data_IF_679800860406
#
_entry.id   IF_679800860406
#
_cell.length_a   1.000
_cell.length_b   1.000
_cell.length_c   1.000
_cell.angle_alpha   90.00
_cell.angle_beta   90.00
_cell.angle_gamma   90.00
#
_symmetry.space_group_name_H-M   'P 1'
#
loop_
_entity.id
_entity.type
_entity.pdbx_description
1 polymer ?
#
# COMPACT_ATOMS: atom_id res chain seq x y z
N UNK A 1 -47.05 7.08 -58.49
CA UNK A 1 -46.68 6.33 -57.15
C UNK A 1 -45.25 6.28 -57.12
N UNK A 2 -44.96 6.95 -56.02
CA UNK A 2 -43.58 6.75 -55.22
C UNK A 2 -43.64 5.54 -54.18
N UNK A 3 -43.04 4.79 -54.73
CA UNK A 3 -42.79 3.50 -53.61
C UNK A 3 -41.55 3.78 -52.42
N UNK A 4 -42.60 3.89 -51.23
CA UNK A 4 -41.80 3.91 -50.29
C UNK A 4 -41.13 2.47 -49.44
N UNK A 5 -39.38 2.76 -49.49
CA UNK A 5 -39.10 1.63 -49.03
C UNK A 5 -38.89 1.42 -47.45
N UNK A 6 -40.11 0.87 -46.91
CA UNK A 6 -39.90 0.50 -44.99
C UNK A 6 -38.38 -0.42 -44.90
N UNK A 7 -37.03 0.47 -44.83
CA UNK A 7 -36.28 -0.45 -43.12
C UNK A 7 -37.02 -0.53 -42.60
N UNK A 8 -37.11 -1.70 -41.90
CA UNK A 8 -37.01 -2.15 -40.64
C UNK A 8 -35.72 -2.53 -39.90
N UNK A 9 -35.16 -2.10 -39.03
CA UNK A 9 -33.81 -2.14 -38.94
C UNK A 9 -34.29 -2.94 -37.83
N UNK A 10 -34.26 -4.53 -37.17
CA UNK A 10 -34.18 -5.06 -36.30
C UNK A 10 -32.65 -5.24 -35.48
N UNK A 11 -32.90 -3.67 -34.02
CA UNK A 11 -31.70 -4.07 -33.53
C UNK A 11 -31.96 -5.51 -32.52
N UNK A 12 -30.57 -6.31 -33.24
CA UNK A 12 -30.24 -7.34 -32.67
C UNK A 12 -30.50 -6.79 -30.93
N UNK A 13 -31.36 -7.67 -30.36
CA UNK A 13 -31.35 -7.14 -28.47
C UNK A 13 -29.64 -8.22 -28.02
N UNK A 14 -28.84 -6.87 -27.62
CA UNK A 14 -27.62 -7.15 -27.45
C UNK A 14 -27.37 -8.41 -26.35
N UNK A 15 -27.04 -9.79 -26.11
CA UNK A 15 -26.92 -10.63 -24.82
C UNK A 15 -26.59 -9.60 -23.71
N UNK A 16 -27.88 -9.82 -22.80
CA UNK A 16 -27.47 -9.61 -21.23
C UNK A 16 -26.24 -9.82 -20.72
N UNK A 17 -25.33 -8.99 -20.23
CA UNK A 17 -24.02 -9.57 -19.58
C UNK A 17 -24.05 -10.51 -18.47
N UNK A 18 -23.81 -11.74 -18.22
CA UNK A 18 -24.20 -12.78 -17.58
C UNK A 18 -22.83 -12.42 -16.61
N UNK A 19 -23.39 -12.07 -15.49
CA UNK A 19 -22.34 -12.29 -14.14
C UNK A 19 -22.11 -13.08 -13.97
N UNK A 20 -20.82 -13.11 -14.18
CA UNK A 20 -19.83 -14.34 -14.12
C UNK A 20 -19.28 -14.43 -12.52
N UNK A 21 -18.49 -15.53 -12.10
CA UNK A 21 -17.85 -15.61 -10.65
C UNK A 21 -16.31 -14.58 -11.18
N UNK A 22 -16.17 -13.54 -10.62
CA UNK A 22 -14.78 -12.89 -11.17
C UNK A 22 -15.24 -11.85 -11.46
N UNK A 23 -16.73 -10.87 -11.11
CA UNK A 23 -17.12 -9.85 -12.14
C UNK A 23 -16.87 -8.43 -11.46
N UNK A 24 -16.41 -8.47 -9.94
CA UNK A 24 -16.04 -7.97 -9.07
C UNK A 24 -15.25 -7.84 -8.74
N UNK A 25 -14.11 -6.85 -9.36
CA UNK A 25 -12.52 -6.74 -8.74
C UNK A 25 -12.35 -5.71 -8.07
N UNK A 26 -11.36 -5.48 -6.64
CA UNK A 26 -11.35 -4.30 -5.96
C UNK A 26 -9.67 -3.93 -6.22
N UNK A 27 -8.99 -2.60 -6.46
CA UNK A 27 -7.59 -2.80 -6.38
C UNK A 27 -7.30 -1.17 -5.67
N UNK A 28 -5.97 -1.42 -4.62
CA UNK A 28 -6.13 -0.63 -4.09
C UNK A 28 -4.67 -0.25 -4.43
N UNK A 29 -4.04 1.23 -4.44
CA UNK A 29 -2.92 1.90 -5.01
C UNK A 29 -2.16 2.82 -3.72
N UNK A 30 -1.18 2.75 -3.42
CA UNK A 30 -0.69 3.17 -2.47
C UNK A 30 -0.70 5.14 -2.22
N UNK A 31 -0.75 5.53 -4.08
CA UNK A 31 -0.62 6.97 -4.63
C UNK A 31 -1.40 6.48 -5.76
N UNK A 32 -1.91 7.86 -6.26
CA UNK A 32 -2.47 8.38 -6.88
C UNK A 32 -1.54 8.59 -8.39
N UNK A 33 -1.92 7.62 -9.35
CA UNK A 33 -1.43 7.60 -10.89
C UNK A 33 -0.61 8.95 -11.23
N UNK A 34 -1.65 9.93 -10.91
CA UNK A 34 -1.03 11.26 -11.52
C UNK A 34 0.03 11.74 -10.57
N UNK A 35 -0.07 11.45 -8.72
CA UNK A 35 0.89 11.55 -8.35
C UNK A 35 2.16 11.21 -8.12
N UNK A 36 2.33 10.26 -8.73
CA UNK A 36 3.72 9.42 -9.25
C UNK A 36 4.62 9.96 -10.27
N UNK A 37 4.82 11.38 -9.66
CA UNK A 37 6.00 12.36 -11.24
C UNK A 37 5.88 12.35 -12.17
N UNK A 38 4.74 12.81 -12.53
CA UNK A 38 3.84 12.69 -14.01
C UNK A 38 4.75 13.77 -14.88
N UNK A 39 5.45 14.43 -14.27
CA UNK A 39 6.65 15.41 -15.44
C UNK A 39 8.17 14.32 -15.82
N UNK A 40 8.59 13.27 -14.89
CA UNK A 40 9.90 13.38 -15.44
C UNK A 40 10.17 11.64 -16.01
N UNK A 41 10.78 11.68 -16.79
CA UNK A 41 10.70 10.51 -17.76
C UNK A 41 11.63 9.16 -16.94
N UNK A 42 10.71 8.16 -16.54
CA UNK A 42 11.09 6.86 -16.25
C UNK A 42 10.50 6.69 -14.63
N UNK A 43 9.26 7.87 -14.60
CA UNK A 43 8.69 7.57 -13.47
C UNK A 43 7.63 6.54 -13.41
N UNK A 44 7.36 5.13 -13.14
CA UNK A 44 6.22 3.93 -13.01
C UNK A 44 5.37 4.75 -12.46
N UNK A 45 4.15 4.31 -13.08
CA UNK A 45 3.02 4.40 -12.36
C UNK A 45 2.62 3.39 -11.29
N UNK A 46 2.06 3.58 -9.95
CA UNK A 46 2.37 2.98 -8.40
C UNK A 46 1.65 1.29 -8.81
N UNK A 47 2.11 0.17 -8.81
CA UNK A 47 1.53 -0.82 -8.99
C UNK A 47 0.76 -1.01 -7.65
N UNK A 48 -0.71 -2.04 -7.74
CA UNK A 48 -1.58 -2.39 -7.10
C UNK A 48 -1.16 -3.08 -6.06
N UNK A 49 -1.98 -2.49 -4.97
CA UNK A 49 -1.52 -3.71 -3.76
C UNK A 49 -2.05 -5.18 -3.93
N UNK A 50 -1.26 -5.85 -3.48
CA UNK A 50 -1.84 -6.96 -3.39
C UNK A 50 -2.27 -7.84 -2.05
N UNK A 51 -2.81 -8.46 -1.27
CA UNK A 51 -3.45 -8.60 0.15
C UNK A 51 -2.11 -8.93 1.16
N UNK A 52 -2.21 -8.34 1.81
CA UNK A 52 -0.98 -8.33 3.01
C UNK A 52 -0.07 -7.38 2.88
N UNK A 53 0.10 -6.49 1.56
CA UNK A 53 1.16 -6.16 1.00
C UNK A 53 1.31 -4.66 2.49
N UNK A 54 2.61 -3.99 2.71
CA UNK A 54 2.60 -3.28 4.01
C UNK A 54 3.35 -1.85 2.94
N UNK A 55 2.53 -0.94 3.29
CA UNK A 55 2.96 0.58 2.74
C UNK A 55 3.82 0.98 4.16
N UNK A 56 4.43 1.37 3.95
CA UNK A 56 5.74 2.46 5.22
C UNK A 56 4.93 4.21 4.88
N UNK A 57 4.65 4.32 5.88
CA UNK A 57 4.50 5.72 5.61
C UNK A 57 4.95 6.86 7.09
N UNK A 58 5.61 7.74 6.54
CA UNK A 58 6.07 8.55 7.78
C UNK A 58 5.22 8.98 8.69
N UNK A 59 5.35 9.52 9.97
CA UNK A 59 4.60 9.83 10.79
C UNK A 59 4.34 11.18 10.72
N UNK A 60 3.17 11.61 10.63
CA UNK A 60 2.82 13.18 9.95
C UNK A 60 2.91 13.26 8.56
N UNK A 61 3.11 12.06 7.90
CA UNK A 61 3.16 12.38 6.42
C UNK A 61 1.14 12.10 6.16
N UNK A 62 1.20 12.78 5.02
CA UNK A 62 -0.48 12.08 4.41
C UNK A 62 0.25 11.60 3.28
N UNK A 63 -0.68 10.22 3.41
CA UNK A 63 -0.66 9.33 2.32
C UNK A 63 -1.90 9.21 1.76
N UNK A 64 -2.07 9.27 0.49
CA UNK A 64 -3.42 9.34 -0.62
C UNK A 64 -3.85 8.37 -1.24
N UNK A 65 -3.65 6.69 -0.94
CA UNK A 65 -3.59 5.72 -1.70
C UNK A 65 -5.35 6.02 -2.37
N UNK A 66 -5.40 5.74 -3.67
CA UNK A 66 -6.39 5.51 -4.86
C UNK A 66 -7.13 3.78 -4.66
N UNK A 67 -8.62 3.99 -3.97
CA UNK A 67 -9.25 2.31 -4.32
C UNK A 67 -10.16 2.88 -5.07
N UNK A 68 -9.69 1.63 -6.38
CA UNK A 68 -10.94 1.59 -7.29
C UNK A 68 -11.17 0.21 -7.56
N UNK A 69 -12.81 -0.26 -7.51
CA UNK A 69 -13.80 -1.14 -7.57
C UNK A 69 -14.41 -1.23 -8.90
N UNK A 70 -14.57 -2.08 -9.66
CA UNK A 70 -14.85 -2.24 -10.76
C UNK A 70 -15.75 -3.87 -10.84
N UNK A 71 -16.72 -4.05 -11.55
CA UNK A 71 -17.76 -4.36 -11.91
C UNK A 71 -18.00 -4.73 -13.55
N UNK A 72 -17.59 -6.10 -13.99
CA UNK A 72 -17.76 -6.24 -15.73
C UNK A 72 -18.97 -6.34 -16.27
N UNK A 73 -19.86 -6.98 -15.71
CA UNK A 73 -21.31 -7.23 -16.37
C UNK A 73 -22.39 -6.70 -15.59
N UNK A 74 -22.65 -6.38 -14.01
CA UNK A 74 -22.97 -5.92 -13.19
C UNK A 74 -23.36 -4.71 -13.38
N UNK A 75 -24.32 -4.26 -14.10
CA UNK A 75 -24.58 -2.45 -14.15
C UNK A 75 -25.80 -2.17 -12.94
N UNK A 76 -26.37 -3.28 -12.38
CA UNK A 76 -27.79 -3.41 -11.59
C UNK A 76 -27.48 -2.67 -10.28
N UNK A 77 -26.08 -3.20 -9.82
CA UNK A 77 -26.01 -2.80 -8.59
C UNK A 77 -24.85 -1.99 -8.53
N UNK A 78 -25.19 -0.81 -7.38
CA UNK A 78 -23.96 0.02 -7.09
C UNK A 78 -22.61 -0.48 -6.34
N UNK A 79 -21.97 -0.29 -6.67
CA UNK A 79 -20.36 -0.82 -5.58
C UNK A 79 -20.41 0.44 -4.81
N UNK A 80 -20.25 -0.16 -3.28
CA UNK A 80 -20.10 1.25 -2.20
C UNK A 80 -18.63 0.36 -1.81
N UNK A 81 -17.66 1.03 -1.48
CA UNK A 81 -16.79 1.14 -0.51
C UNK A 81 -16.68 1.07 0.80
N UNK A 82 -16.11 0.66 1.42
CA UNK A 82 -15.67 0.48 2.96
C UNK A 82 -14.26 0.02 3.53
N UNK A 83 -14.16 0.30 4.66
CA UNK A 83 -12.76 0.33 5.11
C UNK A 83 -13.07 -0.31 6.89
N UNK A 84 -12.24 -0.83 7.21
CA UNK A 84 -11.62 -1.36 8.53
C UNK A 84 -10.58 -1.45 9.19
N UNK A 85 -10.03 -0.61 10.06
CA UNK A 85 -8.90 -0.60 10.70
C UNK A 85 -8.75 -1.00 12.28
N UNK A 86 -7.51 -1.81 12.02
CA UNK A 86 -6.46 -2.13 13.70
C UNK A 86 -5.22 -1.83 13.50
N UNK A 87 -5.01 -1.35 15.08
CA UNK A 87 -3.36 -0.96 15.01
C UNK A 87 -2.96 -2.59 16.19
N UNK A 88 -1.84 -2.90 15.46
CA UNK A 88 -1.41 -4.05 16.07
C UNK A 88 -0.90 -3.80 17.51
N UNK A 89 -1.26 -4.91 18.19
CA UNK A 89 -0.40 -4.96 19.39
C UNK A 89 0.39 -5.79 19.76
N UNK A 90 1.56 -5.77 19.94
CA UNK A 90 1.95 -6.92 20.57
C UNK A 90 1.65 -7.81 21.60
N UNK A 91 1.91 -9.14 21.77
CA UNK A 91 1.30 -10.00 22.30
C UNK A 91 1.48 -9.62 24.09
N UNK A 92 0.85 -9.78 24.66
CA UNK A 92 1.15 -9.42 25.71
C UNK A 92 2.27 -10.23 26.32
N UNK A 93 3.44 -10.66 27.26
CA UNK A 93 3.90 -12.11 27.68
C UNK A 93 3.11 -12.20 28.64
N UNK A 94 2.45 -12.99 29.00
CA UNK A 94 1.50 -13.69 30.03
C UNK A 94 2.40 -14.30 30.59
N UNK A 95 2.84 -13.68 31.80
CA UNK A 95 3.84 -14.04 32.99
C UNK A 95 3.08 -15.65 33.29
N UNK A 96 3.76 -16.15 32.61
CA UNK A 96 4.05 -18.29 33.29
C UNK A 96 4.86 -18.18 33.60
N UNK A 97 5.34 -18.48 34.77
CA UNK A 97 6.87 -18.67 35.14
C UNK A 97 7.56 -19.51 34.57
N UNK A 98 9.28 -18.93 34.93
CA UNK A 98 10.17 -19.67 34.99
C UNK A 98 10.25 -20.98 33.78
N UNK A 99 11.38 -20.93 32.83
CA UNK A 99 12.20 -21.51 32.87
C UNK A 99 13.23 -21.11 31.75
N UNK A 100 14.89 -20.84 32.51
CA UNK A 100 15.57 -20.04 31.69
C UNK A 100 15.89 -20.78 30.73
N UNK A 101 16.26 -19.81 29.50
CA UNK A 101 16.76 -19.79 28.21
C UNK A 101 17.36 -18.58 27.57
N UNK A 102 18.66 -18.23 27.25
CA UNK A 102 18.74 -18.12 26.97
C UNK A 102 19.20 -17.39 25.46
N UNK A 103 18.69 -16.31 24.51
CA UNK A 103 18.35 -16.49 23.39
C UNK A 103 19.57 -15.29 22.93
N UNK A 104 20.34 -15.93 22.37
CA UNK A 104 21.40 -15.41 21.50
C UNK A 104 20.82 -15.14 20.22
N UNK A 105 20.59 -13.96 19.62
CA UNK A 105 20.61 -13.48 18.21
C UNK A 105 21.47 -14.69 16.98
N UNK A 106 21.36 -15.27 16.45
CA UNK A 106 21.39 -15.80 15.00
C UNK A 106 20.23 -15.88 14.22
N UNK A 107 20.45 -15.71 12.86
CA UNK A 107 19.24 -16.31 11.90
C UNK A 107 19.49 -17.60 11.76
N UNK A 108 18.36 -18.11 10.91
CA UNK A 108 18.19 -19.07 9.75
C UNK A 108 16.63 -19.73 10.03
N UNK A 109 16.11 -19.93 9.08
CA UNK A 109 14.92 -20.47 8.83
C UNK A 109 14.22 -22.28 9.58
N UNK A 110 12.86 -22.53 9.05
CA UNK A 110 12.03 -23.44 9.48
C UNK A 110 11.96 -23.84 10.37
N UNK A 111 10.19 -24.08 11.04
CA UNK A 111 9.97 -24.93 11.68
C UNK A 111 8.93 -25.02 12.35
N UNK A 112 7.79 -26.00 11.78
CA UNK A 112 6.10 -25.70 11.48
C UNK A 112 5.95 -26.63 13.45
N UNK A 113 5.51 -25.80 14.16
CA UNK A 113 4.70 -26.10 14.96
C UNK A 113 3.27 -25.94 15.74
N UNK A 114 2.31 -26.68 14.96
CA UNK A 114 1.15 -27.05 15.64
C UNK A 114 0.84 -26.62 16.82
N UNK A 115 -0.39 -26.16 17.53
CA UNK A 115 -0.96 -26.99 18.86
C UNK A 115 -1.27 -25.58 19.78
N UNK A 116 -2.08 -25.51 19.50
CA UNK A 116 -2.50 -23.68 21.20
C UNK A 116 -3.68 -23.40 20.52
N UNK A 117 -4.72 -24.00 20.95
CA UNK A 117 -6.21 -23.34 21.21
C UNK A 117 -6.52 -21.93 21.80
N UNK A 118 -6.55 -20.76 20.98
CA UNK A 118 -7.50 -19.63 22.46
C UNK A 118 -6.97 -18.04 21.62
N UNK A 119 -7.87 -17.77 21.15
CA UNK A 119 -7.79 -16.45 20.40
C UNK A 119 -7.48 -15.59 19.43
N UNK A 120 -8.73 -15.78 18.32
CA UNK A 120 -8.54 -15.38 17.15
C UNK A 120 -7.96 -13.92 16.61
N UNK A 121 -6.74 -13.70 17.20
CA UNK A 121 -5.94 -12.60 16.56
C UNK A 121 -5.44 -12.55 15.20
N UNK A 122 -5.61 -12.28 13.88
CA UNK A 122 -4.86 -12.51 13.35
C UNK A 122 -3.41 -12.36 13.35
N UNK A 123 -2.61 -13.09 13.60
CA UNK A 123 -1.03 -12.93 13.65
C UNK A 123 -0.74 -12.49 12.58
N UNK A 124 0.30 -11.51 12.63
CA UNK A 124 0.87 -11.17 11.26
C UNK A 124 2.36 -11.89 11.36
N UNK A 125 3.34 -11.62 10.09
CA UNK A 125 4.92 -12.07 10.15
C UNK A 125 5.72 -11.36 11.02
N UNK A 126 4.78 -10.63 11.77
CA UNK A 126 6.02 -9.97 12.87
C UNK A 126 5.58 -10.37 14.46
N UNK A 127 4.63 -11.56 14.28
CA UNK A 127 3.93 -10.91 16.34
C UNK A 127 2.75 -10.62 16.30
N UNK A 128 2.06 -9.70 15.76
CA UNK A 128 1.06 -8.55 15.91
C UNK A 128 -0.24 -8.79 16.43
N UNK A 129 -0.85 -8.70 16.89
CA UNK A 129 -2.24 -8.98 17.30
C UNK A 129 -2.73 -7.80 16.76
N UNK A 130 -4.40 -8.05 15.90
CA UNK A 130 -4.84 -6.92 15.42
C UNK A 130 -6.59 -7.32 16.17
N UNK A 131 -6.60 -6.76 16.93
CA UNK A 131 -8.13 -7.08 17.94
C UNK A 131 -9.42 -6.47 17.80
N UNK A 132 -8.35 -4.71 17.66
CA UNK A 132 -9.74 -3.51 17.93
C UNK A 132 -9.47 -3.32 16.31
N UNK A 133 -10.56 -3.85 15.92
CA UNK A 133 -11.17 -3.26 14.48
C UNK A 133 -12.45 -2.46 14.40
N UNK A 134 -11.80 -1.17 14.21
CA UNK A 134 -12.24 0.05 14.11
C UNK A 134 -12.48 0.69 12.93
N UNK A 135 -13.74 1.71 12.80
CA UNK A 135 -13.59 3.02 11.86
C UNK A 135 -12.23 3.48 11.48
N UNK A 136 -11.75 3.84 10.14
CA UNK A 136 -10.64 4.45 9.89
C UNK A 136 -10.25 5.72 11.10
N UNK A 137 -11.35 6.66 11.40
CA UNK A 137 -11.77 7.94 11.58
C UNK A 137 -11.26 7.84 12.71
N UNK A 138 -11.53 6.58 13.86
CA UNK A 138 -10.69 6.16 14.83
C UNK A 138 -8.69 6.04 15.08
N UNK A 139 -8.47 5.79 14.43
CA UNK A 139 -7.11 5.89 14.07
C UNK A 139 -6.35 7.02 13.67
N UNK A 140 -7.41 7.82 13.24
CA UNK A 140 -7.00 9.06 12.59
C UNK A 140 -6.54 9.00 10.94
N UNK A 141 -7.21 8.10 10.04
CA UNK A 141 -7.60 7.97 9.01
C UNK A 141 -8.91 8.60 8.21
N UNK A 142 -9.00 9.15 7.70
CA UNK A 142 -9.81 9.09 6.51
C UNK A 142 -10.41 8.42 5.38
N UNK A 143 -11.63 7.60 5.31
CA UNK A 143 -12.26 6.98 4.28
C UNK A 143 -13.18 8.00 3.92
N UNK A 144 -13.40 8.15 2.97
CA UNK A 144 -14.43 8.74 2.02
C UNK A 144 -15.57 8.28 2.50
N UNK A 145 -16.99 8.78 3.00
CA UNK A 145 -18.33 8.37 3.12
C UNK A 145 -19.08 7.85 1.59
N UNK A 146 -19.96 7.47 1.58
CA UNK A 146 -21.16 7.08 0.45
C UNK A 146 -21.46 8.20 -0.44
N UNK A 147 -21.00 9.51 -0.16
CA UNK A 147 -21.67 10.58 -1.07
C UNK A 147 -20.11 11.23 -1.54
N UNK A 148 -19.05 11.08 -0.93
CA UNK A 148 -17.59 11.28 -1.23
C UNK A 148 -17.05 10.25 -2.53
N UNK A 149 -17.67 9.38 -2.59
CA UNK A 149 -17.35 8.35 -3.50
C UNK A 149 -17.88 8.59 -4.71
N UNK A 150 -16.86 7.96 -5.79
CA UNK A 150 -17.65 8.34 -7.18
C UNK A 150 -17.77 7.02 -7.95
N UNK A 151 -19.29 6.75 -7.63
CA UNK A 151 -19.78 5.71 -8.02
C UNK A 151 -20.21 5.63 -9.84
N UNK A 152 -20.49 4.49 -10.40
CA UNK A 152 -20.91 4.71 -11.73
C UNK A 152 -21.57 3.57 -11.91
N UNK A 153 -22.70 3.55 -12.61
CA UNK A 153 -23.48 2.18 -13.12
C UNK A 153 -24.13 2.53 -14.87
N UNK A 154 -23.89 1.70 -15.53
CA UNK A 154 -24.07 1.93 -17.44
C UNK A 154 -25.39 1.17 -16.75
N UNK A 155 -25.93 1.94 -18.41
CA UNK A 155 -27.31 0.91 -18.38
C UNK A 155 -27.08 -0.74 -18.76
N UNK A 156 -28.26 -1.29 -18.62
CA UNK A 156 -28.63 -2.41 -18.71
C UNK A 156 -27.49 -3.44 -19.88
N UNK A 157 -27.37 -2.52 -20.87
CA UNK A 157 -26.73 -3.03 -22.13
C UNK A 157 -25.51 -2.93 -22.80
N UNK A 158 -24.92 -1.85 -22.08
CA UNK A 158 -23.97 -1.05 -22.26
C UNK A 158 -22.78 -1.07 -20.96
N UNK A 159 -21.68 -1.24 -21.27
CA UNK A 159 -20.57 -0.75 -20.57
C UNK A 159 -20.18 0.46 -20.98
N UNK A 160 -20.41 1.51 -20.35
CA UNK A 160 -20.39 2.88 -19.97
C UNK A 160 -19.26 3.49 -19.19
N UNK A 161 -18.78 2.90 -18.12
CA UNK A 161 -17.83 3.45 -17.15
C UNK A 161 -16.88 3.01 -17.26
N UNK A 162 -16.00 4.23 -17.20
CA UNK A 162 -14.51 4.23 -17.37
C UNK A 162 -13.62 4.76 -16.12
N UNK A 163 -12.78 3.55 -16.08
CA UNK A 163 -11.43 4.26 -15.21
C UNK A 163 -10.63 5.28 -15.58
N UNK A 164 -10.09 6.44 -14.89
CA UNK A 164 -9.49 7.04 -15.92
C UNK A 164 -7.80 6.47 -15.95
N UNK A 165 -7.70 6.79 -17.14
CA UNK A 165 -6.21 5.79 -17.96
C UNK A 165 -6.58 4.35 -18.23
N UNK A 166 -7.68 3.57 -17.97
CA UNK A 166 -8.29 2.41 -18.57
C UNK A 166 -8.67 3.05 -20.34
N UNK A 167 -8.50 1.81 -21.25
CA UNK A 167 -9.20 1.67 -22.47
C UNK A 167 -10.34 1.16 -22.59
N UNK A 168 -10.64 -0.05 -21.88
CA UNK A 168 -11.48 -0.73 -20.55
C UNK A 168 -13.10 0.02 -20.49
N UNK A 169 -13.87 -0.42 -20.40
CA UNK A 169 -15.38 -0.31 -19.96
C UNK A 169 -15.73 -1.04 -19.24
N UNK A 170 -16.74 -0.93 -18.56
CA UNK A 170 -17.07 -1.74 -17.18
C UNK A 170 -18.41 -1.50 -17.00
N UNK A 171 -19.33 -2.73 -16.61
CA UNK A 171 -20.83 -2.23 -16.46
C UNK A 171 -21.07 -1.51 -15.22
N UNK A 172 -20.01 -1.36 -13.96
CA UNK A 172 -20.58 -0.22 -12.72
C UNK A 172 -18.72 -0.08 -12.27
N UNK A 173 -18.45 1.15 -11.81
CA UNK A 173 -17.30 1.06 -11.14
C UNK A 173 -17.17 2.07 -10.11
N UNK A 174 -16.49 1.74 -9.17
CA UNK A 174 -16.58 3.02 -7.86
C UNK A 174 -14.62 3.75 -7.20
N UNK A 175 -14.85 4.65 -7.78
CA UNK A 175 -13.54 5.28 -7.44
C UNK A 175 -13.29 6.07 -6.00
N UNK A 176 -12.65 5.96 -4.88
CA UNK A 176 -12.21 6.88 -4.20
C UNK A 176 -11.02 6.87 -3.60
N UNK A 177 -10.49 8.08 -2.54
CA UNK A 177 -9.24 8.32 -2.46
C UNK A 177 -9.41 8.53 -0.65
N UNK A 178 -8.66 7.40 -0.01
CA UNK A 178 -8.72 7.56 1.55
C UNK A 178 -7.52 8.28 1.66
N UNK A 179 -7.63 9.60 3.31
CA UNK A 179 -6.71 10.29 3.59
C UNK A 179 -6.15 9.66 4.59
N UNK A 180 -4.60 9.34 4.97
CA UNK A 180 -4.14 8.46 5.89
C UNK A 180 -3.07 9.44 6.87
N UNK A 181 -3.26 9.78 7.63
CA UNK A 181 -2.11 10.73 8.15
C UNK A 181 -2.14 10.16 10.05
N UNK A 182 -1.64 9.20 10.17
CA UNK A 182 -1.41 8.67 10.99
C UNK A 182 -0.77 10.00 12.21
N UNK A 183 -1.25 9.93 13.44
CA UNK A 183 -0.53 10.84 14.81
C UNK A 183 0.22 10.08 15.48
N UNK A 184 0.14 8.64 15.46
CA UNK A 184 1.28 8.01 16.28
C UNK A 184 1.90 6.45 15.18
N UNK A 185 2.92 5.99 15.99
CA UNK A 185 3.61 5.23 15.65
C UNK A 185 3.20 4.08 15.82
N UNK A 186 3.63 3.11 15.10
CA UNK A 186 2.65 1.82 14.95
C UNK A 186 2.43 1.20 13.41
N UNK A 187 2.01 -0.32 13.56
CA UNK A 187 1.60 -1.21 12.42
C UNK A 187 0.41 -1.02 12.33
N UNK A 188 -0.63 -1.06 11.44
CA UNK A 188 -1.57 -0.72 11.64
C UNK A 188 -2.64 -2.24 10.44
N UNK A 189 -3.32 -2.16 10.21
CA UNK A 189 -3.94 -3.24 9.49
C UNK A 189 -5.36 -2.75 9.01
N UNK A 190 -5.54 -2.40 7.34
CA UNK A 190 -6.81 -1.94 7.27
C UNK A 190 -7.79 -3.28 5.95
N UNK A 191 -8.65 -3.78 6.14
CA UNK A 191 -9.47 -4.15 5.16
C UNK A 191 -9.89 -3.51 4.38
N UNK A 192 -10.10 -3.17 3.28
CA UNK A 192 -10.84 -2.60 2.66
C UNK A 192 -12.27 -3.46 1.84
N UNK A 193 -12.98 -3.12 1.61
CA UNK A 193 -14.60 -3.82 1.25
C UNK A 193 -14.56 -3.20 -0.14
N UNK A 194 -15.61 -3.69 -1.63
CA UNK A 194 -16.17 -3.67 -2.35
C UNK A 194 -16.90 -4.06 -1.82
N UNK A 195 -18.44 -3.60 -2.13
CA UNK A 195 -19.61 -4.13 -1.73
C UNK A 195 -20.84 -3.76 -2.56
N UNK A 196 -21.59 -4.90 -2.80
CA UNK A 196 -22.56 -4.37 -3.67
C UNK A 196 -23.95 -4.82 -2.50
N UNK A 197 -24.84 -4.29 -3.01
CA UNK A 197 -25.95 -3.92 -2.04
C UNK A 197 -26.44 -4.92 -0.78
N UNK A 198 -26.66 -6.18 -1.34
CA UNK A 198 -26.89 -7.12 -0.40
C UNK A 198 -25.77 -7.24 0.60
N UNK A 199 -24.62 -7.34 -0.32
CA UNK A 199 -23.16 -7.66 1.33
C UNK A 199 -22.77 -6.20 1.74
N UNK A 200 -23.43 -4.98 1.66
CA UNK A 200 -23.57 -4.03 2.11
C UNK A 200 -24.20 -3.85 3.58
N UNK A 201 -25.20 -4.30 3.01
CA UNK A 201 -26.69 -4.29 3.97
C UNK A 201 -26.14 -5.37 5.28
N UNK A 202 -25.56 -6.75 5.02
CA UNK A 202 -24.64 -7.49 5.52
C UNK A 202 -23.29 -7.19 6.25
N UNK A 203 -22.54 -6.06 5.43
CA UNK A 203 -21.70 -5.39 6.43
C UNK A 203 -22.14 -4.46 7.25
N UNK A 204 -22.76 -3.57 6.92
CA UNK A 204 -23.40 -2.78 7.97
C UNK A 204 -24.19 -3.49 9.62
N UNK A 205 -24.72 -4.65 9.28
CA UNK A 205 -25.02 -4.94 10.13
C UNK A 205 -24.26 -5.68 11.05
N UNK A 206 -22.96 -6.02 10.93
CA UNK A 206 -22.35 -6.79 11.49
C UNK A 206 -20.92 -5.81 12.40
N UNK A 207 -21.35 -4.89 11.16
CA UNK A 207 -20.18 -3.44 12.01
C UNK A 207 -20.85 -2.73 13.15
N UNK A 208 -22.42 -2.97 13.52
CA UNK A 208 -22.62 -2.50 13.79
C UNK A 208 -22.84 -3.03 15.85
N UNK A 209 -22.43 -4.56 15.42
CA UNK A 209 -22.09 -5.13 16.43
C UNK A 209 -20.50 -4.68 17.37
N UNK A 210 -20.60 -5.14 18.47
CA UNK A 210 -19.25 -4.81 19.33
C UNK A 210 -18.66 -5.94 19.18
N UNK A 211 -17.00 -5.47 18.94
CA UNK A 211 -15.96 -6.47 18.72
C UNK A 211 -15.91 -7.40 17.29
N UNK A 212 -16.71 -6.43 16.54
CA UNK A 212 -16.49 -6.88 15.11
C UNK A 212 -14.97 -7.00 14.68
N UNK A 213 -15.27 -8.09 14.06
CA UNK A 213 -13.91 -8.98 13.40
C UNK A 213 -13.82 -9.31 11.55
N UNK A 214 -12.77 -8.92 10.50
CA UNK A 214 -12.89 -9.27 9.59
C UNK A 214 -13.44 -10.25 9.69
N UNK A 215 -12.99 -11.54 10.55
CA UNK A 215 -13.61 -13.18 10.00
C UNK A 215 -15.20 -13.24 10.43
N UNK A 216 -15.70 -12.16 11.65
CA UNK A 216 -17.04 -12.41 11.72
C UNK A 216 -18.01 -11.83 10.79
N UNK A 217 -17.51 -10.54 10.08
CA UNK A 217 -17.96 -10.02 8.46
C UNK A 217 -18.02 -11.34 7.73
N UNK A 218 -16.40 -11.98 7.34
CA UNK A 218 -16.68 -13.18 6.47
C UNK A 218 -17.38 -14.10 6.95
N UNK A 219 -17.73 -14.91 8.09
CA UNK A 219 -18.45 -15.28 8.31
C UNK A 219 -20.34 -15.25 7.91
N UNK A 220 -20.39 -13.87 8.55
CA UNK A 220 -21.75 -13.50 7.98
C UNK A 220 -22.09 -12.93 6.34
N UNK A 221 -21.21 -13.52 5.37
CA UNK A 221 -21.19 -13.17 4.19
C UNK A 221 -21.23 -14.75 3.52
N UNK A 222 -20.31 -15.81 4.13
CA UNK A 222 -21.26 -16.64 3.88
C UNK A 222 -22.25 -17.65 4.61
N UNK A 223 -22.52 -17.04 5.48
CA UNK A 223 -24.12 -17.69 5.98
C UNK A 223 -25.30 -17.18 5.44
N UNK A 224 -24.78 -15.82 4.39
CA UNK A 224 -25.82 -15.25 3.50
C UNK A 224 -25.84 -15.69 2.07
N UNK A 225 -24.72 -17.01 1.64
CA UNK A 225 -24.46 -17.09 0.22
C UNK A 225 -23.83 -16.21 -1.00
N UNK A 226 -22.83 -15.25 -0.07
CA UNK A 226 -22.67 -13.92 -0.37
C UNK A 226 -21.57 -14.50 -1.60
N UNK A 227 -20.92 -14.44 -2.69
CA UNK A 227 -19.87 -15.08 -3.20
C UNK A 227 -18.71 -14.05 -3.40
N UNK A 228 -17.40 -14.14 -3.03
CA UNK A 228 -16.19 -13.38 -3.40
C UNK A 228 -16.21 -12.91 -4.71
N UNK A 229 -15.49 -11.90 -5.55
CA UNK A 229 -15.28 -11.32 -6.78
C UNK A 229 -16.67 -11.31 -7.25
N UNK A 230 -17.46 -11.44 -6.71
CA UNK A 230 -19.19 -10.84 -7.47
C UNK A 230 -19.75 -10.27 -6.77
N UNK A 231 -20.29 -10.55 -5.01
CA UNK A 231 -20.92 -9.86 -4.56
C UNK A 231 -20.10 -8.93 -3.60
N UNK A 232 -19.02 -9.34 -3.32
CA UNK A 232 -18.20 -8.74 -2.73
C UNK A 232 -16.86 -8.92 -2.83
N UNK A 233 -15.61 -7.64 -2.93
CA UNK A 233 -14.38 -7.94 -3.23
C UNK A 233 -13.81 -7.58 -1.69
N UNK A 234 -12.55 -7.84 -0.75
CA UNK A 234 -11.73 -7.54 0.09
C UNK A 234 -10.19 -8.10 0.03
N UNK A 235 -10.00 -6.61 0.17
CA UNK A 235 -8.11 -6.41 0.02
C UNK A 235 -7.80 -6.08 1.53
N UNK A 236 -6.99 -7.21 2.24
CA UNK A 236 -6.26 -6.18 3.08
C UNK A 236 -4.70 -5.77 3.02
N UNK A 237 -4.12 -4.50 3.13
CA UNK A 237 -3.35 -3.83 3.67
C UNK A 237 -2.73 -3.72 4.77
N UNK A 238 -1.61 -3.47 5.20
CA UNK A 238 -0.71 -3.18 6.33
C UNK A 238 -0.09 -2.16 6.04
N UNK A 239 0.03 -1.36 6.92
CA UNK A 239 0.66 0.38 7.33
C UNK A 239 1.26 0.62 8.27
N UNK A 240 2.83 0.59 8.01
CA UNK A 240 4.16 0.63 9.21
C UNK A 240 4.08 2.01 9.08
N UNK A 241 3.72 2.55 10.20
CA UNK A 241 4.35 3.88 10.77
C UNK A 241 5.61 4.10 11.68
N UNK A 242 6.58 3.79 11.42
CA UNK A 242 8.01 4.16 11.89
C UNK A 242 7.52 5.09 13.16
N UNK A 243 8.24 5.02 14.06
CA UNK A 243 8.71 5.76 14.97
C UNK A 243 9.17 7.20 14.76
N UNK A 244 9.64 8.27 15.32
CA UNK A 244 9.71 9.78 14.83
C UNK A 244 11.28 9.38 14.40
N UNK A 245 11.58 9.87 13.18
CA UNK A 245 12.49 9.25 12.17
C UNK A 245 13.98 10.08 13.36
N UNK A 246 14.17 9.93 14.16
CA UNK A 246 15.64 10.42 15.07
C UNK A 246 17.01 10.28 13.75
N UNK A 247 17.27 11.38 13.11
CA UNK A 247 18.48 11.34 12.53
C UNK A 247 19.23 10.87 13.30
N UNK A 248 20.39 9.48 12.64
CA UNK A 248 21.53 9.13 13.72
C UNK A 248 22.06 9.98 13.57
N UNK A 249 22.56 10.12 15.12
CA UNK A 249 23.21 11.79 15.38
C UNK A 249 24.20 11.86 14.79
N UNK A 250 24.50 12.42 13.66
CA UNK A 250 25.85 12.93 12.51
C UNK A 250 25.64 14.69 13.04
N UNK A 251 25.87 14.26 14.27
CA UNK A 251 25.84 15.85 14.87
C UNK A 251 26.15 16.12 16.09
N UNK A 252 27.15 14.70 16.67
CA UNK A 252 28.03 14.67 17.91
C UNK A 252 29.81 14.94 16.65
N UNK A 253 29.94 16.59 16.79
CA UNK A 253 31.34 16.36 17.56
C UNK A 253 32.46 16.07 17.06
N UNK A 254 32.89 15.48 15.48
CA UNK A 254 33.84 14.98 14.90
C UNK A 254 34.08 15.01 13.55
N UNK A 255 32.87 14.80 12.51
CA UNK A 255 33.30 14.42 11.60
C UNK A 255 33.75 15.31 10.47
N UNK A 256 33.35 16.53 10.71
CA UNK A 256 34.08 17.49 10.30
C UNK A 256 35.35 17.79 10.35
N UNK A 257 35.97 17.28 11.98
CA UNK A 257 37.53 17.70 11.86
C UNK A 257 37.93 16.55 11.57
N UNK A 258 37.60 15.14 11.61
CA UNK A 258 38.14 13.76 10.74
C UNK A 258 38.30 14.16 9.46
N UNK A 259 37.42 14.52 8.31
CA UNK A 259 37.33 14.71 7.13
C UNK A 259 38.45 16.03 6.52
N UNK A 260 38.57 17.36 7.13
CA UNK A 260 39.68 18.39 7.27
C UNK A 260 41.04 17.67 7.73
N UNK A 261 41.17 16.78 8.89
CA UNK A 261 42.62 16.28 9.23
C UNK A 261 43.07 15.69 8.13
N UNK A 262 42.04 14.74 7.50
CA UNK A 262 42.85 13.54 6.23
C UNK A 262 42.77 14.67 4.72
N UNK A 263 42.30 15.82 4.54
CA UNK A 263 42.59 16.45 3.39
C UNK A 263 44.00 17.46 3.72
N UNK A 264 43.84 17.86 4.55
CA UNK A 264 44.86 18.82 5.50
C UNK A 264 46.68 17.80 5.19
N UNK A 265 46.97 16.27 5.55
CA UNK A 265 48.16 15.58 5.49
C UNK A 265 48.07 15.20 3.70
N UNK A 266 46.69 14.53 2.87
CA UNK A 266 46.86 14.42 1.44
C UNK A 266 47.79 15.85 1.12
N UNK A 267 47.47 17.14 1.20
CA UNK A 267 47.71 18.62 0.39
C UNK A 267 49.47 18.48 1.35
N UNK A 268 49.64 18.45 2.35
CA UNK A 268 51.06 18.54 2.44
C UNK A 268 52.26 16.90 2.03
N UNK A 269 51.55 15.86 1.70
CA UNK A 269 52.30 15.29 0.65
C UNK A 269 52.35 15.24 0.18
N UNK A 270 51.56 15.73 -1.27
CA UNK A 270 51.26 16.41 -2.46
C UNK A 270 52.15 17.65 -2.80
N UNK A 271 52.42 18.40 -1.78
CA UNK A 271 53.32 19.76 -1.40
C UNK A 271 55.16 19.02 -1.51
N UNK A 272 55.08 18.19 -0.48
CA UNK A 272 56.18 17.70 -0.39
C UNK A 272 57.42 16.75 -1.71
N UNK A 273 56.16 16.01 -1.99
CA UNK A 273 56.69 15.48 -3.38
C UNK A 273 56.77 16.82 -4.88
N UNK A 274 56.42 17.69 -4.04
CA UNK A 274 56.40 18.64 -5.33
C UNK A 274 57.88 19.62 -5.16
N UNK A 275 58.50 19.39 -4.14
CA UNK A 275 59.74 20.22 -3.77
C UNK A 275 60.58 19.46 -3.97
N UNK A 276 60.45 18.05 -3.84
CA UNK A 276 61.52 16.83 -3.98
C UNK A 276 61.37 16.82 -6.01
N UNK A 277 60.59 16.93 -6.40
CA UNK A 277 60.18 16.81 -7.99
C UNK A 277 61.03 17.67 -8.82
N UNK A 278 61.11 19.16 -8.17
CA UNK A 278 61.88 20.36 -8.57
C UNK A 278 63.49 20.35 -8.31
N UNK A 279 63.38 19.90 -6.99
CA UNK A 279 65.10 19.55 -6.37
C UNK A 279 65.87 18.68 -7.35
N UNK A 280 65.27 17.59 -8.08
CA UNK A 280 65.76 16.67 -8.74
C UNK A 280 65.88 16.91 -10.36
N UNK A 281 65.04 17.69 -10.64
CA UNK A 281 64.77 18.21 -12.07
C UNK A 281 66.40 19.43 -12.16
N UNK A 282 66.24 20.58 -11.34
CA UNK A 282 67.10 21.73 -10.97
C UNK A 282 68.92 20.70 -10.57
N UNK A 283 68.68 19.72 -10.07
CA UNK A 283 70.15 18.98 -10.08
C UNK A 283 70.32 17.92 -11.61
N UNK A 284 69.40 17.81 -12.20
CA UNK A 284 69.90 17.18 -13.58
C UNK A 284 70.46 17.79 -14.58
N UNK A 285 69.27 19.62 -14.47
CA UNK A 285 70.01 20.56 -15.34
C UNK A 285 71.50 20.90 -15.19
N UNK A 286 71.82 21.03 -13.52
CA UNK A 286 73.63 21.50 -13.35
C UNK A 286 74.20 20.40 -14.01
N UNK A 287 74.24 19.33 -13.57
CA UNK A 287 75.25 18.19 -14.38
C UNK A 287 75.12 18.09 -15.61
N UNK A 288 74.14 18.39 -16.63
CA UNK A 288 74.33 18.52 -18.06
C UNK A 288 75.22 19.75 -18.38
N UNK A 289 75.06 20.95 -17.72
CA UNK A 289 75.91 22.18 -17.94
C UNK A 289 77.34 22.09 -18.05
N UNK A 290 77.77 21.11 -17.22
CA UNK A 290 79.58 20.79 -16.91
C UNK A 290 80.35 19.91 -18.40
N UNK A 291 79.21 19.33 -19.08
CA UNK A 291 79.75 19.06 -20.10
C UNK A 291 79.41 19.77 -21.45
N UNK A 292 80.20 20.63 -21.65
CA UNK A 292 80.38 21.54 -23.02
C UNK A 292 81.58 22.58 -22.54
#
# INVERSE_FOLDING_TARGET
DVKTIKIVVKSKKKPNLVVGDNDLTLKVYPFKNNDAGSGKPGASAPSALADGDTVSAMLGMELKPSIEATSEADSRKTITLKMLCSKGEKPQKTNSGDAGGTSNSDGTSNGVAAGGSGTTGNTDNKGLVYTKWEEPSKLGFTFPDENAQKPCTSDKDKQTCSLEGSTKNFAATTKASATFKSAEAGDYQCVVYALKPEALTKFNEEVAKTGVTPSAISAAFAAANLTANKNLAKLAINIHVPEDFTLPHTGEWNWNLQLGAIAAVMVSVLAAGFVASQTEACRKLFYERRRC
#
